data_IF_620590736195
#
_entry.id   IF_620590736195
#
_cell.length_a   1.000
_cell.length_b   1.000
_cell.length_c   1.000
_cell.angle_alpha   90.00
_cell.angle_beta   90.00
_cell.angle_gamma   90.00
#
_symmetry.space_group_name_H-M   'P 1'
#
loop_
_entity.id
_entity.type
_entity.pdbx_description
1 polymer ?
#
# COMPACT_ATOMS: atom_id res chain seq x y z
N UNK A 1 35.61 -11.42 -9.64
CA UNK A 1 35.52 -10.43 -8.69
C UNK A 1 35.58 -11.37 -7.47
N UNK A 2 37.09 -10.85 -7.00
CA UNK A 2 37.29 -11.67 -5.38
C UNK A 2 37.86 -10.50 -5.04
N UNK A 3 37.37 -10.16 -3.83
CA UNK A 3 37.39 -9.22 -2.43
C UNK A 3 36.19 -8.73 -1.91
N UNK A 4 35.11 -8.58 -2.43
CA UNK A 4 33.85 -7.96 -1.16
C UNK A 4 33.19 -9.57 -0.67
N UNK A 5 33.31 -9.67 0.91
CA UNK A 5 32.13 -10.79 1.60
C UNK A 5 30.77 -10.89 0.73
N UNK A 6 30.17 -11.68 1.12
CA UNK A 6 28.34 -12.64 0.45
C UNK A 6 27.75 -10.93 1.63
N UNK A 7 27.79 -10.93 2.26
CA UNK A 7 27.04 -10.04 3.62
C UNK A 7 27.59 -8.64 2.98
N UNK A 8 28.77 -8.25 2.72
CA UNK A 8 28.64 -6.70 2.15
C UNK A 8 28.50 -6.62 0.49
N UNK A 9 28.18 -7.51 0.05
CA UNK A 9 27.79 -7.47 -1.63
C UNK A 9 26.11 -7.67 -1.48
N UNK A 10 25.32 -8.35 -0.58
CA UNK A 10 24.07 -8.40 -0.48
C UNK A 10 23.58 -7.20 0.12
N UNK A 11 24.11 -6.51 0.80
CA UNK A 11 24.09 -5.16 1.69
C UNK A 11 24.09 -4.29 0.74
N UNK A 12 24.45 -4.26 -0.17
CA UNK A 12 25.34 -3.23 -1.45
C UNK A 12 23.80 -3.25 -2.57
N UNK A 13 23.37 -4.22 -2.55
CA UNK A 13 22.25 -5.12 -3.82
C UNK A 13 21.39 -4.15 -2.89
N UNK A 14 20.78 -4.75 -1.70
CA UNK A 14 19.70 -4.02 -1.04
C UNK A 14 19.68 -2.85 -0.81
N UNK A 15 20.77 -1.81 -0.42
CA UNK A 15 20.91 -0.22 -0.80
C UNK A 15 20.32 0.14 -2.21
N UNK A 16 20.82 -0.68 -3.14
CA UNK A 16 20.39 0.20 -4.70
C UNK A 16 19.34 -0.39 -5.33
N UNK A 17 18.46 -1.56 -4.47
CA UNK A 17 16.75 -1.23 -5.38
C UNK A 17 16.36 0.18 -4.52
N UNK A 18 15.27 0.61 -5.74
CA UNK A 18 14.00 1.46 -5.01
C UNK A 18 13.59 0.56 -4.27
N UNK A 19 12.55 1.62 -3.55
CA UNK A 19 11.42 1.16 -2.35
C UNK A 19 10.75 0.02 -2.67
N UNK A 20 10.34 -0.20 -3.90
CA UNK A 20 9.29 -0.93 -4.67
C UNK A 20 9.97 -1.52 -5.88
N UNK A 21 10.63 -2.05 -6.32
CA UNK A 21 11.08 -2.91 -7.26
C UNK A 21 10.15 -3.26 -8.61
N UNK A 22 10.14 -2.72 -9.48
CA UNK A 22 9.33 -3.19 -10.93
C UNK A 22 10.02 -4.72 -11.58
N UNK A 23 9.16 -5.43 -11.51
CA UNK A 23 9.56 -6.78 -12.55
C UNK A 23 10.07 -5.97 -13.97
N UNK A 24 11.63 -6.13 -14.68
CA UNK A 24 11.56 -5.87 -15.54
C UNK A 24 13.30 -7.08 -15.75
N UNK A 25 13.47 -6.97 -17.36
CA UNK A 25 14.80 -7.61 -17.59
C UNK A 25 15.80 -6.79 -17.14
N UNK A 26 15.93 -5.12 -17.48
CA UNK A 26 16.35 -4.20 -17.10
C UNK A 26 16.66 -3.28 -15.95
N UNK A 27 15.93 -3.70 -14.89
CA UNK A 27 15.45 -3.11 -13.67
C UNK A 27 16.63 -4.63 -12.36
N UNK A 28 16.19 -4.13 -11.43
CA UNK A 28 16.57 -4.28 -10.15
C UNK A 28 15.91 -4.96 -9.36
N UNK A 29 16.24 -5.79 -9.01
CA UNK A 29 17.34 -7.57 -8.95
C UNK A 29 17.46 -7.79 -10.00
N UNK A 30 16.44 -7.98 -10.83
CA UNK A 30 17.06 -9.11 -11.99
C UNK A 30 17.84 -8.74 -13.10
N UNK A 31 18.42 -7.45 -13.26
CA UNK A 31 19.67 -7.07 -13.53
C UNK A 31 21.10 -7.69 -13.05
N UNK A 32 21.07 -8.06 -12.17
CA UNK A 32 21.97 -8.52 -10.88
C UNK A 32 21.89 -9.77 -11.65
N UNK A 33 21.24 -10.92 -11.87
CA UNK A 33 21.06 -11.81 -12.50
C UNK A 33 21.82 -12.05 -13.91
N UNK A 34 21.97 -10.92 -14.25
CA UNK A 34 22.83 -10.92 -15.65
C UNK A 34 24.06 -10.61 -16.22
N UNK A 35 24.46 -10.29 -14.66
CA UNK A 35 25.69 -9.59 -14.76
C UNK A 35 27.08 -10.49 -15.09
N UNK A 36 26.87 -11.57 -13.94
CA UNK A 36 27.53 -12.37 -13.80
C UNK A 36 27.02 -13.80 -13.04
N UNK A 37 27.59 -14.54 -12.66
CA UNK A 37 27.16 -15.83 -12.18
C UNK A 37 27.35 -15.76 -10.90
N UNK A 38 28.46 -14.96 -10.21
CA UNK A 38 28.73 -14.41 -8.92
C UNK A 38 27.73 -14.16 -8.68
N UNK A 39 27.10 -12.76 -8.72
CA UNK A 39 26.22 -11.68 -8.51
C UNK A 39 24.59 -12.93 -8.52
N UNK A 40 24.66 -13.35 -10.02
CA UNK A 40 23.50 -13.92 -9.33
C UNK A 40 22.80 -15.17 -8.45
N UNK A 41 24.67 -15.63 -8.04
CA UNK A 41 24.44 -16.54 -7.23
C UNK A 41 24.28 -15.79 -5.58
N UNK A 42 24.67 -15.02 -5.54
CA UNK A 42 24.17 -13.43 -3.99
C UNK A 42 22.86 -13.19 -4.15
N UNK A 43 21.74 -13.06 -5.51
CA UNK A 43 20.86 -12.73 -5.47
C UNK A 43 19.65 -13.18 -5.37
N UNK A 44 20.02 -14.47 -5.93
CA UNK A 44 19.19 -15.80 -5.87
C UNK A 44 19.17 -16.67 -4.35
N UNK A 45 20.24 -16.26 -3.62
CA UNK A 45 20.80 -16.70 -2.27
C UNK A 45 19.94 -15.31 -1.35
N UNK A 46 19.64 -14.53 -1.40
CA UNK A 46 19.07 -13.32 -0.59
C UNK A 46 17.81 -12.69 -0.89
N UNK A 47 16.79 -13.53 -0.11
CA UNK A 47 15.14 -13.29 -0.19
C UNK A 47 14.87 -12.02 -0.12
N UNK A 48 15.47 -11.16 0.78
CA UNK A 48 15.60 -9.95 1.06
C UNK A 48 15.07 -8.90 -0.10
N UNK A 49 15.78 -9.23 -0.95
CA UNK A 49 15.64 -8.52 -2.48
C UNK A 49 14.67 -8.51 -3.25
N UNK A 50 13.94 -9.51 -2.85
CA UNK A 50 12.14 -9.69 -3.17
C UNK A 50 11.00 -9.67 -2.37
N UNK A 51 11.82 -9.14 -1.41
CA UNK A 51 10.73 -8.51 -0.55
C UNK A 51 9.43 -7.50 -0.72
N UNK A 52 10.08 -6.88 -1.96
CA UNK A 52 9.36 -5.69 -2.45
C UNK A 52 8.89 -6.04 -3.64
N UNK A 53 7.89 -5.15 -4.30
CA UNK A 53 7.15 -5.35 -5.75
C UNK A 53 6.29 -4.33 -5.78
N UNK A 54 6.68 -3.84 -7.14
CA UNK A 54 5.44 -2.47 -7.71
C UNK A 54 5.08 -4.10 -9.02
N UNK A 55 3.80 -3.48 -8.92
CA UNK A 55 2.60 -4.06 -9.98
C UNK A 55 1.99 -3.54 -10.33
N UNK A 56 2.00 -2.75 -12.27
CA UNK A 56 1.22 -1.73 -12.67
C UNK A 56 0.63 -2.63 -13.63
N UNK A 57 -0.81 -1.79 -14.00
CA UNK A 57 -1.78 -2.65 -14.68
C UNK A 57 -1.87 -1.39 -16.28
N UNK A 58 -2.29 -1.79 -17.12
CA UNK A 58 -2.60 -3.38 -17.64
C UNK A 58 -0.97 -3.64 -17.57
N UNK A 59 -1.20 -4.93 -16.42
CA UNK A 59 0.08 -5.98 -16.49
C UNK A 59 0.63 -6.46 -17.74
N UNK A 60 2.03 -6.27 -17.96
CA UNK A 60 2.64 -7.19 -19.83
C UNK A 60 2.29 -8.49 -19.50
N UNK A 61 2.25 -9.64 -20.44
CA UNK A 61 2.06 -11.00 -19.96
C UNK A 61 3.19 -11.28 -19.92
N UNK A 62 4.33 -10.66 -19.91
CA UNK A 62 6.33 -11.08 -19.26
C UNK A 62 5.76 -10.69 -17.52
N UNK A 63 5.34 -9.78 -17.36
CA UNK A 63 5.06 -9.54 -15.93
C UNK A 63 4.61 -10.59 -15.23
N UNK A 64 3.28 -11.11 -15.67
CA UNK A 64 2.16 -12.08 -14.75
C UNK A 64 3.43 -13.26 -14.51
N UNK A 65 3.64 -13.79 -15.36
CA UNK A 65 5.10 -14.70 -14.99
C UNK A 65 6.08 -14.35 -14.50
N UNK A 66 6.58 -13.40 -14.27
CA UNK A 66 7.56 -12.85 -13.38
C UNK A 66 6.88 -12.88 -11.75
N UNK A 67 5.36 -12.68 -11.42
CA UNK A 67 5.34 -12.15 -10.34
C UNK A 67 5.52 -13.42 -9.36
N UNK A 68 4.69 -14.51 -9.70
CA UNK A 68 5.08 -15.97 -9.01
C UNK A 68 6.65 -16.29 -8.84
N UNK A 69 7.31 -16.46 -9.68
CA UNK A 69 8.95 -16.18 -9.53
C UNK A 69 9.70 -15.42 -8.48
N UNK A 70 8.78 -14.24 -8.51
CA UNK A 70 9.83 -13.18 -7.57
C UNK A 70 9.30 -13.33 -5.99
N UNK A 71 7.44 -13.39 -5.76
CA UNK A 71 7.19 -14.17 -4.56
C UNK A 71 8.02 -15.29 -4.15
N UNK A 72 7.83 -16.13 -5.07
CA UNK A 72 9.01 -17.56 -4.37
C UNK A 72 10.08 -17.45 -4.26
N UNK A 73 11.03 -16.35 -4.86
CA UNK A 73 12.51 -16.24 -4.05
C UNK A 73 12.35 -15.22 -2.82
N UNK A 74 11.13 -14.46 -2.61
CA UNK A 74 10.85 -13.76 -1.25
C UNK A 74 11.06 -15.05 -0.22
N UNK A 75 10.21 -16.01 -0.52
CA UNK A 75 10.53 -17.59 0.31
C UNK A 75 9.38 -16.63 1.61
N UNK A 76 9.79 -16.65 2.85
CA UNK A 76 8.87 -16.51 4.14
C UNK A 76 9.31 -14.76 4.63
N UNK A 77 9.57 -13.76 3.91
CA UNK A 77 10.36 -12.52 4.06
C UNK A 77 9.04 -12.01 4.10
N UNK A 78 8.34 -10.45 5.25
CA UNK A 78 7.49 -10.20 4.76
C UNK A 78 7.87 -9.23 3.46
N UNK A 79 5.97 -9.55 3.08
CA UNK A 79 6.06 -9.32 1.68
C UNK A 79 5.77 -7.36 1.87
N UNK A 80 5.83 -6.98 0.72
CA UNK A 80 5.80 -5.17 0.50
C UNK A 80 5.02 -4.84 -1.33
N UNK A 81 4.17 -4.78 -1.03
CA UNK A 81 3.31 -4.69 -2.38
C UNK A 81 3.02 -3.55 -2.98
N UNK A 82 3.13 -2.75 -4.05
CA UNK A 82 2.70 -1.59 -4.54
C UNK A 82 1.70 -1.87 -5.66
N UNK A 83 0.61 -1.18 -5.57
CA UNK A 83 -0.06 -1.46 -7.07
C UNK A 83 -0.24 -0.38 -7.66
N UNK A 84 -0.19 -0.59 -8.75
CA UNK A 84 -0.70 0.77 -9.95
C UNK A 84 -2.11 0.46 -10.18
N UNK A 85 -3.05 0.45 -9.57
CA UNK A 85 -4.74 0.72 -9.78
C UNK A 85 -5.01 1.04 -11.27
N UNK A 86 -5.60 0.38 -12.33
CA UNK A 86 -6.59 1.26 -13.17
C UNK A 86 -7.66 0.43 -13.58
N UNK A 87 -8.49 0.83 -14.45
CA UNK A 87 -9.57 -0.07 -15.07
C UNK A 87 -8.88 -1.28 -15.60
N UNK A 88 -9.71 -2.27 -14.97
CA UNK A 88 -9.34 -3.65 -15.46
C UNK A 88 -8.19 -4.56 -14.39
N UNK A 89 -8.28 -4.24 -13.47
CA UNK A 89 -7.89 -5.11 -12.22
C UNK A 89 -7.24 -6.61 -12.80
N UNK A 90 -6.66 -7.12 -12.61
CA UNK A 90 -6.45 -8.58 -12.89
C UNK A 90 -6.41 -9.45 -11.80
N UNK A 91 -7.99 -10.11 -12.09
CA UNK A 91 -8.24 -11.42 -11.39
C UNK A 91 -6.91 -12.31 -11.25
N UNK A 92 -6.36 -12.97 -12.17
CA UNK A 92 -5.07 -13.80 -11.82
C UNK A 92 -3.98 -12.92 -10.83
N UNK A 93 -3.77 -11.84 -10.74
CA UNK A 93 -2.86 -10.77 -9.84
C UNK A 93 -3.97 -11.01 -8.68
N UNK A 94 -4.64 -11.22 -8.16
CA UNK A 94 -5.24 -11.18 -6.81
C UNK A 94 -5.00 -12.79 -6.44
N UNK A 95 -5.33 -13.42 -7.51
CA UNK A 95 -5.32 -14.89 -7.12
C UNK A 95 -3.68 -15.24 -6.49
N UNK A 96 -2.79 -14.88 -7.46
CA UNK A 96 -1.47 -14.88 -6.99
C UNK A 96 -0.83 -14.02 -5.51
N UNK A 97 -1.61 -12.89 -5.39
CA UNK A 97 -1.80 -12.60 -3.87
C UNK A 97 -1.74 -12.76 -3.11
N UNK A 98 -3.40 -13.73 -2.93
CA UNK A 98 -4.06 -14.82 -1.97
C UNK A 98 -3.26 -15.76 -1.94
N UNK A 99 -2.57 -16.59 -2.88
CA UNK A 99 -1.68 -17.52 -2.16
C UNK A 99 -0.60 -17.17 -1.30
N UNK A 100 -0.16 -15.58 -1.44
CA UNK A 100 0.87 -15.52 -0.77
C UNK A 100 0.43 -14.26 0.58
N UNK A 101 -0.82 -14.19 0.52
CA UNK A 101 -1.74 -13.36 1.58
C UNK A 101 -1.35 -13.40 2.85
N UNK A 102 -0.80 -14.23 3.58
CA UNK A 102 0.13 -14.36 4.70
C UNK A 102 1.10 -13.68 5.14
N UNK A 103 1.99 -13.47 3.93
CA UNK A 103 3.30 -12.93 4.16
C UNK A 103 3.23 -11.31 3.70
N UNK A 104 1.91 -10.87 3.48
CA UNK A 104 1.94 -9.45 2.92
C UNK A 104 2.11 -8.87 4.61
N UNK A 105 2.74 -7.85 4.40
CA UNK A 105 2.86 -6.83 5.84
C UNK A 105 2.79 -5.45 5.60
N UNK A 106 2.91 -4.90 4.01
CA UNK A 106 2.81 -3.85 3.87
C UNK A 106 2.49 -3.45 2.55
N UNK A 107 1.22 -2.73 1.98
CA UNK A 107 0.17 -2.75 0.48
C UNK A 107 0.37 -1.10 0.46
N UNK A 108 0.63 -1.25 -0.68
CA UNK A 108 0.37 0.50 -1.36
C UNK A 108 -0.71 -0.09 -2.23
N UNK A 109 -1.72 1.39 -2.65
CA UNK A 109 -2.89 1.02 -3.99
C UNK A 109 -2.20 2.69 -4.23
N UNK A 110 -1.90 2.72 -5.36
CA UNK A 110 -1.90 3.92 -6.60
C UNK A 110 -3.05 4.39 -7.03
N UNK A 111 -3.59 5.40 -7.81
CA UNK A 111 -4.19 5.48 -8.95
C UNK A 111 -3.64 6.20 -9.82
N UNK A 112 -3.99 5.71 -11.35
CA UNK A 112 -3.39 5.68 -12.51
C UNK A 112 -3.17 7.59 -12.75
N UNK A 113 -2.08 8.40 -11.92
CA UNK A 113 -1.87 9.74 -12.57
C UNK A 113 -1.52 9.34 -13.99
N UNK A 114 -2.24 9.96 -15.07
CA UNK A 114 -2.40 9.79 -16.31
C UNK A 114 -1.24 11.39 -16.62
N UNK A 115 0.64 11.34 -16.75
CA UNK A 115 0.99 12.16 -17.30
C UNK A 115 0.42 12.30 -18.78
N UNK A 116 -0.20 12.23 -19.38
CA UNK A 116 -0.38 12.61 -20.64
C UNK A 116 -1.19 13.64 -21.06
N UNK A 117 -0.08 14.97 -21.12
CA UNK A 117 -0.41 16.32 -21.12
C UNK A 117 1.36 16.97 -21.99
N UNK A 118 2.23 16.50 -22.28
CA UNK A 118 3.28 17.06 -23.00
C UNK A 118 2.92 17.72 -24.62
N UNK A 119 1.61 17.30 -25.14
CA UNK A 119 1.71 17.80 -26.18
C UNK A 119 -0.09 18.78 -26.06
N UNK A 120 -0.01 19.82 -25.78
CA UNK A 120 -1.05 20.67 -25.81
C UNK A 120 -2.25 20.29 -26.45
N UNK A 121 -3.46 20.38 -25.80
CA UNK A 121 -4.95 20.71 -26.36
C UNK A 121 -5.64 19.90 -25.99
N UNK A 122 -6.41 21.04 -25.43
CA UNK A 122 -7.65 20.47 -24.39
C UNK A 122 -7.75 19.65 -23.21
N UNK A 123 -7.34 20.23 -21.94
CA UNK A 123 -7.61 19.68 -20.53
C UNK A 123 -8.64 18.82 -20.95
N UNK A 124 -8.85 17.37 -20.72
CA UNK A 124 -9.99 16.58 -20.21
C UNK A 124 -9.57 16.53 -18.67
N UNK A 125 -10.12 16.83 -17.82
CA UNK A 125 -10.18 16.83 -16.38
C UNK A 125 -9.62 15.55 -16.20
N UNK A 126 -8.91 15.38 -14.89
CA UNK A 126 -8.31 14.06 -14.43
C UNK A 126 -9.41 12.99 -14.18
N UNK A 127 -10.20 12.28 -15.47
CA UNK A 127 -10.76 11.01 -14.22
C UNK A 127 -10.42 10.59 -13.63
N UNK A 128 -10.66 10.63 -12.73
CA UNK A 128 -10.05 10.04 -11.18
C UNK A 128 -10.64 8.53 -11.02
N UNK A 129 -9.50 7.77 -11.73
CA UNK A 129 -10.60 6.81 -11.73
C UNK A 129 -10.20 5.86 -10.62
N UNK A 130 -11.39 5.78 -9.31
CA UNK A 130 -11.02 5.08 -8.26
C UNK A 130 -11.01 3.20 -8.02
N UNK A 131 -10.51 3.25 -7.30
CA UNK A 131 -10.45 1.41 -6.93
C UNK A 131 -12.23 1.19 -6.22
N UNK A 132 -12.48 -0.05 -6.25
CA UNK A 132 -13.92 0.29 -5.90
C UNK A 132 -13.49 -0.47 -4.28
N UNK A 133 -14.24 -0.01 -3.61
CA UNK A 133 -14.11 0.20 -2.05
C UNK A 133 -14.40 -2.02 -1.87
N UNK A 134 -15.17 -2.44 -2.38
CA UNK A 134 -15.46 -4.29 -1.96
C UNK A 134 -14.29 -4.63 -2.83
N UNK A 135 -13.60 -4.36 -3.66
CA UNK A 135 -11.99 -5.24 -3.98
C UNK A 135 -10.69 -4.46 -3.02
N UNK A 136 -10.88 -3.47 -2.49
CA UNK A 136 -10.38 -3.39 -1.50
C UNK A 136 -10.43 -3.84 -0.19
N UNK A 137 -11.80 -4.39 0.11
CA UNK A 137 -11.72 -4.99 1.62
C UNK A 137 -11.57 -6.72 1.06
N UNK A 138 -11.92 -7.13 -0.18
CA UNK A 138 -11.19 -8.10 -0.53
C UNK A 138 -9.95 -8.62 -0.38
N UNK A 139 -9.07 -7.47 -0.86
CA UNK A 139 -7.72 -7.94 -1.09
C UNK A 139 -7.46 -7.98 0.66
N UNK A 140 -8.08 -6.96 1.60
CA UNK A 140 -7.62 -6.91 3.29
C UNK A 140 -8.34 -8.22 3.63
N UNK A 141 -9.32 -8.69 3.42
CA UNK A 141 -9.55 -9.72 3.75
C UNK A 141 -8.54 -10.92 3.26
N UNK A 142 -7.93 -10.85 2.21
CA UNK A 142 -6.76 -12.20 2.15
C UNK A 142 -5.42 -11.99 2.46
N UNK A 143 -5.40 -10.71 3.41
CA UNK A 143 -4.19 -10.25 3.83
C UNK A 143 -3.90 -10.38 5.67
N UNK A 144 -4.54 -11.47 5.75
CA UNK A 144 -4.37 -11.51 7.77
C UNK A 144 -3.36 -10.88 8.53
N UNK A 145 -2.27 -10.77 8.00
CA UNK A 145 -1.06 -9.80 8.84
C UNK A 145 -0.58 -8.40 8.08
N UNK A 146 -1.72 -8.04 7.64
CA UNK A 146 -1.15 -6.63 6.76
C UNK A 146 -1.21 -5.58 8.56
N UNK A 147 -0.08 -4.88 8.06
CA UNK A 147 0.32 -4.17 9.19
C UNK A 147 0.40 -2.97 8.24
N UNK A 148 0.13 -2.54 7.56
CA UNK A 148 0.28 -0.85 6.78
C UNK A 148 -0.72 -1.26 5.14
N UNK A 149 -1.58 -0.08 5.53
CA UNK A 149 -1.69 -0.04 4.35
C UNK A 149 -1.68 1.83 3.68
N UNK A 150 -1.25 1.79 2.70
CA UNK A 150 -1.07 3.19 1.68
C UNK A 150 -1.96 3.52 0.54
N UNK A 151 -3.22 3.86 0.76
CA UNK A 151 -4.32 3.93 -0.17
C UNK A 151 -3.74 5.95 -0.69
N UNK A 152 -3.08 5.92 -2.09
CA UNK A 152 -3.14 6.71 -3.08
C UNK A 152 -3.74 6.59 -4.20
N UNK A 153 -5.29 5.68 -3.72
CA UNK A 153 -5.89 6.10 -4.92
C UNK A 153 -7.85 6.57 -4.17
N UNK A 154 -8.49 7.22 -5.09
CA UNK A 154 -9.83 7.09 -4.59
C UNK A 154 -10.47 5.92 -4.64
N UNK A 155 -11.01 6.21 -3.47
CA UNK A 155 -12.15 4.49 -2.96
C UNK A 155 -13.07 5.43 -3.29
N UNK A 156 -13.98 4.07 -3.83
CA UNK A 156 -15.54 4.64 -4.49
C UNK A 156 -16.25 3.39 -3.70
N UNK A 157 -17.41 4.15 -2.70
CA UNK A 157 -18.05 3.38 -1.66
C UNK A 157 -19.14 2.36 -2.97
N UNK A 158 -18.80 1.04 -2.17
CA UNK A 158 -20.41 0.01 -2.79
C UNK A 158 -21.05 -0.07 -1.70
N UNK A 159 -22.22 -0.04 -2.14
CA UNK A 159 -23.60 -0.22 -1.14
C UNK A 159 -24.23 -1.34 0.11
N UNK A 160 -23.04 -2.23 0.31
CA UNK A 160 -23.06 -4.00 0.72
C UNK A 160 -22.08 -4.62 0.47
N UNK A 161 -21.36 -4.14 1.79
CA UNK A 161 -20.48 -4.15 2.47
C UNK A 161 -20.27 -4.72 3.97
N UNK A 162 -19.89 -6.29 4.25
CA UNK A 162 -19.55 -6.16 5.88
C UNK A 162 -18.38 -5.80 6.53
N UNK A 163 -18.78 -5.46 7.79
CA UNK A 163 -17.58 -4.72 8.29
C UNK A 163 -16.45 -5.63 8.63
N UNK A 164 -15.28 -4.74 8.14
CA UNK A 164 -14.07 -5.65 8.03
C UNK A 164 -13.61 -5.57 9.09
N UNK A 165 -13.03 -6.33 10.32
CA UNK A 165 -12.27 -6.38 11.33
C UNK A 165 -11.04 -6.87 11.10
N UNK A 166 -9.74 -6.08 11.15
CA UNK A 166 -8.54 -6.51 11.21
C UNK A 166 -7.78 -6.04 12.45
N UNK A 167 -7.42 -6.96 12.65
CA UNK A 167 -6.94 -7.21 14.51
C UNK A 167 -5.28 -7.02 14.46
N UNK A 168 -4.52 -6.80 13.28
CA UNK A 168 -3.13 -6.65 13.30
C UNK A 168 -2.91 -4.98 12.61
N UNK A 169 -3.47 -4.62 12.01
CA UNK A 169 -3.30 -3.20 11.09
C UNK A 169 -3.16 -2.56 12.34
N UNK A 170 -1.69 -1.51 11.69
CA UNK A 170 -0.94 -0.84 12.77
C UNK A 170 -1.29 0.47 12.47
N UNK A 171 -1.03 0.78 10.42
CA UNK A 171 -0.83 2.10 9.92
C UNK A 171 -1.63 2.15 8.56
N UNK A 172 -2.56 3.55 8.81
CA UNK A 172 -3.72 3.83 7.59
C UNK A 172 -3.01 4.72 6.78
N UNK A 173 -2.90 4.74 6.04
CA UNK A 173 -2.22 6.04 5.49
C UNK A 173 -3.47 6.62 4.00
N UNK A 174 -3.59 7.87 3.67
CA UNK A 174 -4.36 8.58 2.67
C UNK A 174 -3.83 9.23 2.29
N UNK A 175 -3.35 9.02 0.65
CA UNK A 175 -2.48 10.29 -0.18
C UNK A 175 -3.60 11.66 -0.08
N UNK A 176 -2.26 13.01 0.00
CA UNK A 176 -3.28 14.11 0.13
C UNK A 176 -3.68 14.39 -1.45
N UNK A 177 -5.15 14.37 -1.26
CA UNK A 177 -6.38 14.61 -2.63
C UNK A 177 -7.18 13.51 -2.69
N UNK A 178 -6.99 12.46 -1.78
CA UNK A 178 -7.77 11.12 -2.20
C UNK A 178 -8.93 10.99 -0.96
N UNK A 179 -10.40 11.93 -0.92
CA UNK A 179 -10.59 11.56 0.30
C UNK A 179 -11.52 9.83 0.29
N UNK A 180 -11.17 9.61 1.25
CA UNK A 180 -12.29 8.04 1.49
C UNK A 180 -13.29 8.56 1.42
N UNK A 181 -13.96 7.84 0.53
CA UNK A 181 -15.41 8.47 -0.15
C UNK A 181 -16.32 8.97 1.08
N UNK A 182 -16.88 9.73 1.01
CA UNK A 182 -16.96 10.77 2.68
C UNK A 182 -18.32 9.96 3.41
N UNK A 183 -17.99 9.46 4.50
CA UNK A 183 -18.38 8.98 5.29
C UNK A 183 -18.47 7.45 5.11
N UNK A 184 -18.57 6.68 6.52
CA UNK A 184 -18.55 5.62 6.61
C UNK A 184 -17.27 4.50 6.78
N UNK A 185 -16.36 4.89 7.20
CA UNK A 185 -15.02 4.28 7.86
C UNK A 185 -15.63 3.66 8.94
N UNK A 186 -16.38 4.60 9.76
CA UNK A 186 -16.55 3.87 11.26
C UNK A 186 -17.76 2.33 11.00
N UNK A 187 -18.56 1.93 9.48
CA UNK A 187 -19.16 1.39 9.49
C UNK A 187 -18.66 -0.22 8.58
N UNK A 188 -17.64 0.08 8.33
CA UNK A 188 -16.69 -1.03 6.73
C UNK A 188 -15.68 -0.88 7.73
N UNK A 189 -15.26 -0.39 8.45
CA UNK A 189 -13.65 -1.17 9.30
C UNK A 189 -13.95 -1.00 10.92
N UNK A 190 -13.13 -1.94 11.35
CA UNK A 190 -12.71 -1.99 13.11
C UNK A 190 -11.00 -2.12 13.32
N UNK A 191 -10.50 -1.14 13.55
CA UNK A 191 -9.09 -1.25 13.13
C UNK A 191 -8.44 -0.94 14.95
N UNK A 192 -8.63 -2.05 16.02
CA UNK A 192 -8.49 -1.98 16.86
C UNK A 192 -6.49 -1.86 17.62
N UNK A 193 -5.74 -2.23 16.84
CA UNK A 193 -4.60 -1.97 16.72
C UNK A 193 -3.53 -1.11 16.03
N UNK A 194 -4.83 0.26 15.53
CA UNK A 194 -4.17 1.35 14.65
C UNK A 194 -3.54 1.86 15.43
N UNK A 195 -2.22 2.25 15.22
CA UNK A 195 -1.00 3.38 15.76
C UNK A 195 -0.95 4.40 14.76
N UNK A 196 -1.29 4.33 13.89
CA UNK A 196 -0.67 5.75 13.23
C UNK A 196 -1.63 5.83 11.93
N UNK A 197 -2.46 6.94 11.68
CA UNK A 197 -3.77 7.25 10.61
C UNK A 197 -2.99 8.98 10.27
N UNK A 198 -3.17 8.66 8.68
CA UNK A 198 -3.52 9.57 8.16
C UNK A 198 -3.66 9.77 6.77
N UNK A 199 -4.95 11.05 6.56
CA UNK A 199 -6.41 11.20 5.70
C UNK A 199 -6.88 12.25 6.01
N UNK A 200 -7.32 13.06 4.92
CA UNK A 200 -7.90 13.91 4.41
C UNK A 200 -9.63 14.08 5.40
N UNK A 201 -9.51 14.83 6.16
CA UNK A 201 -11.03 14.54 6.92
C UNK A 201 -12.08 15.45 6.41
N UNK A 202 -12.94 14.68 6.43
CA UNK A 202 -14.75 15.61 6.77
C UNK A 202 -14.79 15.79 7.94
N UNK A 203 -15.70 16.64 8.26
CA UNK A 203 -15.87 16.90 9.88
C UNK A 203 -17.46 15.63 10.16
N UNK A 204 -17.13 15.26 11.31
CA UNK A 204 -18.14 13.98 11.71
C UNK A 204 -17.59 12.43 11.78
N UNK A 205 -16.26 12.29 10.62
CA UNK A 205 -16.54 10.97 10.53
C UNK A 205 -15.08 10.34 11.48
N UNK A 206 -14.15 11.21 12.12
CA UNK A 206 -13.01 10.68 12.90
C UNK A 206 -13.13 10.25 13.80
N UNK A 207 -14.46 11.17 14.76
CA UNK A 207 -15.32 11.06 15.93
C UNK A 207 -15.78 9.69 16.02
N UNK A 208 -16.75 9.43 14.71
CA UNK A 208 -17.05 7.93 14.71
C UNK A 208 -16.41 7.03 15.00
N UNK A 209 -15.23 6.80 14.33
CA UNK A 209 -14.37 6.01 13.95
C UNK A 209 -13.45 5.59 15.16
N UNK A 210 -12.91 7.02 15.81
CA UNK A 210 -11.77 6.58 16.88
C UNK A 210 -13.30 5.81 18.03
N UNK A 211 -14.52 5.95 18.21
CA UNK A 211 -15.65 5.73 19.10
C UNK A 211 -15.50 3.86 19.08
N UNK A 212 -15.30 3.81 17.86
CA UNK A 212 -16.05 2.59 16.91
C UNK A 212 -14.59 1.72 17.27
N UNK A 213 -13.85 1.89 17.05
CA UNK A 213 -12.42 1.23 16.72
C UNK A 213 -11.42 1.25 18.16
N UNK A 214 -11.59 2.36 18.83
CA UNK A 214 -10.63 3.06 19.87
C UNK A 214 -9.22 2.21 20.05
N UNK A 215 -8.63 2.81 18.73
CA UNK A 215 -7.62 2.32 18.54
C UNK A 215 -6.41 2.64 19.50
N UNK A 216 -5.39 2.74 19.57
CA UNK A 216 -3.80 2.97 20.48
C UNK A 216 -2.96 3.99 19.97
N UNK A 217 -3.97 4.98 19.49
CA UNK A 217 -3.39 5.94 18.07
C UNK A 217 -2.44 6.56 18.53
N UNK A 218 -1.11 6.48 17.93
CA UNK A 218 0.26 7.30 18.64
C UNK A 218 0.58 8.65 18.00
N UNK A 219 0.03 8.30 16.50
CA UNK A 219 0.02 9.43 15.32
C UNK A 219 -1.10 9.69 14.73
N UNK A 220 -1.61 10.53 13.88
CA UNK A 220 -2.82 11.33 13.49
C UNK A 220 -2.15 12.66 12.72
N UNK A 221 -2.34 12.12 11.58
CA UNK A 221 -1.86 13.23 10.43
C UNK A 221 -3.46 13.31 9.84
N UNK A 222 -3.76 14.86 9.58
CA UNK A 222 -4.51 15.48 9.40
C UNK A 222 -4.21 16.38 7.91
N UNK A 223 -4.78 16.11 6.59
CA UNK A 223 -4.32 16.83 5.86
C UNK A 223 -5.38 18.19 5.33
N UNK A 224 -5.72 18.47 4.85
CA UNK A 224 -6.12 20.22 4.58
C UNK A 224 -7.26 19.68 5.07
N UNK A 225 -7.41 20.43 6.35
CA UNK A 225 -8.32 20.48 7.73
C UNK A 225 -9.76 21.72 7.20
N UNK A 226 -9.71 22.05 6.03
CA UNK A 226 -10.76 23.10 5.94
C UNK A 226 -12.32 23.20 6.63
N UNK A 227 -12.32 21.89 7.32
CA UNK A 227 -13.96 22.01 7.69
C UNK A 227 -13.56 21.00 9.12
N UNK A 228 -12.58 20.99 9.90
CA UNK A 228 -12.31 20.11 11.24
C UNK A 228 -12.82 21.59 11.95
N UNK A 229 -14.19 21.21 12.91
CA UNK A 229 -14.23 22.11 14.14
C UNK A 229 -13.41 22.08 15.38
N UNK A 230 -12.78 22.82 16.21
CA UNK A 230 -12.33 23.13 17.12
C UNK A 230 -12.63 21.76 17.90
N UNK A 231 -14.31 21.91 18.51
CA UNK A 231 -14.61 20.96 18.97
C UNK A 231 -14.82 19.52 19.08
N UNK A 232 -14.75 19.57 17.49
CA UNK A 232 -14.33 17.87 17.15
C UNK A 232 -13.00 17.74 17.43
N UNK A 233 -12.22 18.14 17.03
CA UNK A 233 -10.75 17.66 17.38
C UNK A 233 -10.37 17.81 18.60
N UNK A 234 -10.83 18.46 19.85
CA UNK A 234 -11.18 18.16 20.89
C UNK A 234 -12.11 16.75 21.55
N UNK A 235 -12.99 16.40 21.19
CA UNK A 235 -13.77 15.71 21.58
C UNK A 235 -12.63 13.60 21.05
N UNK A 236 -12.32 13.97 19.30
CA UNK A 236 -11.25 13.02 19.13
C UNK A 236 -10.19 13.03 20.17
N UNK A 237 -9.40 14.13 20.40
CA UNK A 237 -8.26 13.89 20.94
C UNK A 237 -8.51 13.31 22.45
N UNK A 238 -9.70 13.54 23.02
CA UNK A 238 -10.19 12.81 24.25
C UNK A 238 -10.23 11.41 24.06
N UNK A 239 -10.67 10.33 23.07
CA UNK A 239 -10.45 9.31 23.01
C UNK A 239 -9.33 8.67 22.60
N UNK A 240 -8.20 9.35 22.18
CA UNK A 240 -6.91 9.03 21.72
C UNK A 240 -5.88 9.60 23.11
N UNK A 241 -5.74 9.34 24.45
CA UNK A 241 -5.03 10.01 25.22
C UNK A 241 -3.49 9.67 25.00
N UNK A 242 -3.12 8.46 24.14
CA UNK A 242 -1.62 8.00 24.04
C UNK A 242 -0.68 8.52 22.47
N UNK A 243 -1.51 10.13 22.28
CA UNK A 243 -1.37 10.36 21.18
C UNK A 243 0.16 10.94 21.03
N UNK A 244 0.91 11.14 20.34
CA UNK A 244 2.16 11.87 20.83
C UNK A 244 2.38 12.60 19.17
N UNK A 245 1.99 12.36 18.07
CA UNK A 245 2.15 13.37 16.95
C UNK A 245 0.44 13.64 16.67
N UNK A 246 0.79 14.99 16.46
CA UNK A 246 -0.25 15.25 15.25
C UNK A 246 0.17 16.66 14.39
N UNK A 247 -0.39 16.37 13.03
CA UNK A 247 0.53 16.48 11.82
C UNK A 247 -1.65 17.06 11.30
N UNK A 248 -1.21 19.09 11.22
CA UNK A 248 -2.50 19.40 10.19
C UNK A 248 -1.67 20.32 9.30
#
# INVERSE_FOLDING_TARGET
MARLPLEISSEIFLQSLPFFPEPGVHRVPMLFLAICNAWAQIVLSTPALWAAIHISFPCARAWKDMIPIWLQRARSQPLSVSLQVAKGFDEDVLLILREHGHQLKHLELHGRWREDNIFGGASPEPIREGFSLRRTLELLQLTPNLECLVANTNILLDVNIEKLVHPKFRRLIFGNNESWPHGGLELLMSLPSLETLSMDLTSGTLLLFLKESSPPLVELIIGEADNLGFDELSQCLGLVPHLRRLEM
#
